data_IF_971182318434
#
_entry.id   IF_971182318434
#
_cell.length_a   1.000
_cell.length_b   1.000
_cell.length_c   1.000
_cell.angle_alpha   90.00
_cell.angle_beta   90.00
_cell.angle_gamma   90.00
#
_symmetry.space_group_name_H-M   'P 1'
#
loop_
_entity.id
_entity.type
_entity.pdbx_description
1 polymer ?
#
# COMPACT_ATOMS: atom_id res chain seq x y z
N UNK A 1 2.44 11.71 10.06
CA UNK A 1 1.61 12.37 8.58
C UNK A 1 1.70 11.81 7.52
N UNK A 2 0.80 10.90 6.28
CA UNK A 2 1.33 10.39 5.56
C UNK A 2 1.32 11.18 4.16
N UNK A 3 2.04 10.40 3.14
CA UNK A 3 2.61 11.31 2.22
C UNK A 3 2.55 10.41 0.48
N UNK A 4 2.42 11.51 -0.25
CA UNK A 4 2.30 10.79 -1.65
C UNK A 4 3.87 10.20 -2.03
N UNK A 5 4.51 9.33 -2.89
CA UNK A 5 5.46 9.36 -3.24
C UNK A 5 5.49 10.22 -4.69
N UNK A 6 6.90 10.79 -4.20
CA UNK A 6 7.15 11.71 -5.61
C UNK A 6 8.32 11.24 -7.00
N UNK A 7 7.95 11.36 -7.74
CA UNK A 7 9.64 11.21 -8.73
C UNK A 7 10.14 12.22 -9.39
N UNK A 8 11.78 12.37 -8.43
CA UNK A 8 12.51 13.55 -8.72
C UNK A 8 14.01 12.60 -9.59
N UNK A 9 13.78 13.90 -10.79
CA UNK A 9 15.19 13.37 -11.30
C UNK A 9 15.08 12.10 -11.94
N UNK A 10 14.00 11.25 -11.95
CA UNK A 10 13.76 9.58 -12.47
C UNK A 10 13.96 8.50 -11.32
N UNK A 11 14.58 9.08 -10.30
CA UNK A 11 13.87 8.90 -9.15
C UNK A 11 12.74 8.74 -8.14
N UNK A 12 12.17 7.63 -7.12
CA UNK A 12 11.55 7.73 -6.30
C UNK A 12 11.58 8.36 -5.25
N UNK A 13 11.20 8.89 -5.00
CA UNK A 13 11.44 9.93 -3.24
C UNK A 13 10.02 8.98 -2.51
N UNK A 14 10.45 7.99 -2.12
CA UNK A 14 9.20 7.85 -0.89
C UNK A 14 9.07 7.80 0.21
N UNK A 15 8.20 8.19 1.11
CA UNK A 15 8.32 9.10 2.55
C UNK A 15 8.71 7.89 3.21
N UNK A 16 8.60 7.62 4.76
CA UNK A 16 8.52 6.32 5.54
C UNK A 16 6.57 6.50 6.11
N UNK A 17 5.38 7.04 5.59
CA UNK A 17 4.62 6.71 5.07
C UNK A 17 3.44 7.11 3.97
N UNK A 18 3.97 5.79 2.73
CA UNK A 18 3.73 6.50 1.68
C UNK A 18 2.14 6.14 1.49
N UNK A 19 1.30 6.86 0.78
CA UNK A 19 -0.14 6.55 0.42
C UNK A 19 0.01 5.97 -0.88
N UNK A 20 -0.84 4.51 -0.51
CA UNK A 20 -0.09 3.66 -1.91
C UNK A 20 -1.94 2.96 -2.33
N UNK A 21 -2.63 3.37 -3.58
CA UNK A 21 -3.76 2.97 -3.40
C UNK A 21 -3.60 2.03 -4.35
N UNK A 22 -5.02 1.19 -4.11
CA UNK A 22 -5.07 -0.32 -4.66
C UNK A 22 -6.18 -0.69 -5.21
N UNK A 23 -6.56 -1.83 -6.02
CA UNK A 23 -8.11 -2.09 -6.29
C UNK A 23 -8.08 -3.07 -5.78
N UNK A 24 -9.14 -3.74 -5.13
CA UNK A 24 -9.29 -4.41 -4.69
C UNK A 24 -9.65 -5.83 -5.46
N UNK A 25 -10.15 -5.43 -6.24
CA UNK A 25 -10.77 -6.25 -7.46
C UNK A 25 -11.84 -7.24 -7.59
N UNK A 26 -11.93 -7.54 -8.43
CA UNK A 26 -13.14 -8.44 -8.66
C UNK A 26 -13.03 -10.08 -7.97
N UNK A 27 -14.26 -10.99 -8.09
CA UNK A 27 -14.25 -11.88 -7.87
C UNK A 27 -13.71 -12.79 -6.90
N UNK A 28 -12.36 -13.48 -7.02
CA UNK A 28 -11.38 -13.44 -5.13
C UNK A 28 -10.84 -12.72 -4.68
N UNK A 29 -11.13 -11.32 -5.14
CA UNK A 29 -10.02 -10.30 -5.58
C UNK A 29 -10.09 -9.76 -3.84
N UNK A 30 -11.03 -9.48 -3.42
CA UNK A 30 -11.38 -9.23 -1.63
C UNK A 30 -10.74 -10.30 -0.46
N UNK A 31 -10.55 -11.33 -0.91
CA UNK A 31 -10.05 -12.09 -0.15
C UNK A 31 -8.64 -12.47 0.20
N UNK A 32 -7.89 -12.36 -0.98
CA UNK A 32 -6.54 -12.60 -1.39
C UNK A 32 -6.38 -11.08 -1.24
N UNK A 33 -7.10 -9.78 -1.31
CA UNK A 33 -6.27 -8.67 -0.69
C UNK A 33 -6.09 -8.68 0.40
N UNK A 34 -7.33 -9.29 0.91
CA UNK A 34 -7.29 -8.84 2.78
C UNK A 34 -6.38 -9.96 3.40
N UNK A 35 -5.59 -10.71 3.02
CA UNK A 35 -4.65 -11.91 2.93
C UNK A 35 -3.35 -11.22 2.84
N UNK A 36 -3.54 -10.50 1.59
CA UNK A 36 -2.23 -9.68 0.66
C UNK A 36 -1.71 -8.83 2.12
N UNK A 37 -2.78 -7.83 2.80
CA UNK A 37 -2.36 -6.75 3.33
C UNK A 37 -2.02 -7.19 4.74
N UNK A 38 -2.86 -8.06 5.40
CA UNK A 38 -1.68 -8.58 6.83
C UNK A 38 -0.10 -9.00 6.33
N UNK A 39 -0.06 -9.73 5.17
CA UNK A 39 1.62 -10.06 4.91
C UNK A 39 2.27 -8.81 4.38
N UNK A 40 1.48 -7.70 4.02
CA UNK A 40 2.79 -6.38 3.31
C UNK A 40 2.84 -5.83 4.81
N UNK A 41 1.71 -5.40 5.77
CA UNK A 41 1.87 -4.88 6.76
C UNK A 41 2.80 -5.39 7.68
N UNK A 42 2.30 -6.52 8.03
CA UNK A 42 3.47 -7.26 9.00
C UNK A 42 5.10 -7.49 9.08
N UNK A 43 5.08 -7.38 7.03
CA UNK A 43 6.72 -7.04 6.68
C UNK A 43 7.31 -5.76 6.70
N UNK A 44 6.68 -4.88 6.74
CA UNK A 44 7.28 -3.99 6.91
C UNK A 44 7.66 -3.19 8.07
N UNK A 45 6.49 -3.75 8.97
CA UNK A 45 6.82 -3.32 10.40
C UNK A 45 8.06 -4.20 11.08
N UNK A 46 8.11 -5.44 10.96
CA UNK A 46 9.10 -6.03 10.72
C UNK A 46 10.84 -5.33 10.18
N UNK A 47 10.84 -5.38 9.31
CA UNK A 47 11.49 -4.62 8.73
C UNK A 47 12.00 -3.45 8.81
N UNK A 48 11.35 -2.63 9.08
CA UNK A 48 11.33 -1.31 9.94
C UNK A 48 11.17 -0.83 11.36
N UNK A 49 11.10 -1.92 11.96
CA UNK A 49 10.92 -2.12 13.23
C UNK A 49 9.98 -0.91 14.02
N UNK A 50 9.28 -0.54 13.17
CA UNK A 50 7.82 0.49 12.99
C UNK A 50 8.00 1.76 12.71
N UNK A 51 9.33 1.66 12.01
CA UNK A 51 9.58 3.11 11.49
C UNK A 51 9.08 4.08 10.60
N UNK A 52 7.90 2.50 9.26
CA UNK A 52 7.61 2.75 8.28
C UNK A 52 6.19 2.12 8.23
N UNK A 53 5.39 2.71 8.01
CA UNK A 53 4.15 2.40 7.36
C UNK A 53 3.37 2.39 6.16
N UNK A 54 2.84 1.53 5.13
CA UNK A 54 1.80 2.08 4.27
C UNK A 54 0.36 2.34 4.45
N UNK A 55 0.45 3.19 3.83
CA UNK A 55 -1.29 4.10 4.77
C UNK A 55 -2.01 3.30 2.90
N UNK A 56 -2.49 2.38 3.78
CA UNK A 56 -3.62 2.30 1.63
C UNK A 56 -4.92 3.03 1.47
N UNK A 57 -4.53 3.13 0.72
CA UNK A 57 -6.01 4.26 -0.23
C UNK A 57 -6.83 3.10 -1.37
N UNK A 58 -8.17 2.48 -1.01
CA UNK A 58 -8.57 2.00 -1.76
C UNK A 58 -9.52 3.02 -2.97
N UNK A 59 -8.97 2.33 -4.10
CA UNK A 59 -9.39 3.02 -5.55
C UNK A 59 -10.33 2.12 -6.13
N UNK A 60 -11.70 2.96 -6.77
CA UNK A 60 -12.61 1.80 -7.27
C UNK A 60 -12.30 1.61 -8.64
N UNK A 61 -12.20 0.14 -9.05
CA UNK A 61 -12.04 -0.09 -10.67
C UNK A 61 -12.56 -1.72 -10.54
N UNK A 62 -13.64 -2.04 -11.31
CA UNK A 62 -14.30 -3.02 -12.24
C UNK A 62 -15.84 -3.29 -11.47
N UNK A 63 -15.94 -4.52 -11.69
CA UNK A 63 -17.62 -4.74 -10.91
C UNK A 63 -17.89 -4.46 -9.31
N UNK A 64 -19.10 -4.13 -9.22
CA UNK A 64 -19.48 -3.81 -7.70
C UNK A 64 -20.16 -5.24 -7.29
#
# INVERSE_FOLDING_TARGET
>A
MSESIKLVNGKLQVPDNPIIPFIRGDGTGPDIWRASQIVLDAVVDKAYSGKRKIEWLEVMAGEA
#
